data_IF_844959966004
#
_entry.id   IF_844959966004
#
_cell.length_a   1.000
_cell.length_b   1.000
_cell.length_c   1.000
_cell.angle_alpha   90.00
_cell.angle_beta   90.00
_cell.angle_gamma   90.00
#
_symmetry.space_group_name_H-M   'P 1'
#
loop_
_entity.id
_entity.type
_entity.pdbx_description
1 polymer ?
#
# COMPACT_ATOMS: atom_id res chain seq x y z
N UNK A 1 15.27 7.14 4.97
CA UNK A 1 16.53 6.47 3.71
C UNK A 1 15.52 5.48 2.98
N UNK A 2 15.96 5.89 1.57
CA UNK A 2 15.10 4.28 0.98
C UNK A 2 16.63 3.47 1.03
N UNK A 3 15.80 1.99 1.54
CA UNK A 3 16.23 1.03 1.34
C UNK A 3 16.57 -0.57 0.43
N UNK A 4 15.78 0.06 -0.88
CA UNK A 4 15.74 -1.40 -1.67
C UNK A 4 13.98 -1.73 -1.41
N UNK A 5 13.51 -2.93 -1.08
CA UNK A 5 12.71 -3.63 -1.12
C UNK A 5 11.87 -3.52 0.23
N UNK A 6 10.50 -3.35 -0.02
CA UNK A 6 9.48 -3.77 1.46
C UNK A 6 10.53 -4.38 2.13
N UNK A 7 11.13 -5.67 2.15
CA UNK A 7 11.65 -6.32 2.50
C UNK A 7 12.84 -6.23 3.56
N UNK A 8 13.61 -5.25 2.93
CA UNK A 8 15.21 -4.71 3.02
C UNK A 8 14.53 -3.80 4.09
N UNK A 9 13.42 -2.74 4.27
CA UNK A 9 12.99 -1.63 5.26
C UNK A 9 12.64 -2.83 6.09
N UNK A 10 12.00 -4.14 6.17
CA UNK A 10 11.61 -4.45 7.59
C UNK A 10 12.73 -4.72 8.11
N UNK A 11 13.46 -5.47 7.61
CA UNK A 11 14.83 -6.16 7.85
C UNK A 11 15.62 -5.27 8.48
N UNK A 12 15.87 -3.90 7.47
CA UNK A 12 16.61 -3.03 8.50
C UNK A 12 15.92 -2.59 9.39
N UNK A 13 14.78 -1.99 9.56
CA UNK A 13 14.29 -1.45 10.76
C UNK A 13 14.33 -2.66 12.28
N UNK A 14 14.30 -3.25 11.82
CA UNK A 14 13.90 -4.56 13.01
C UNK A 14 15.40 -4.57 13.25
N UNK A 15 16.45 -4.66 12.60
CA UNK A 15 17.69 -4.97 13.07
C UNK A 15 18.32 -3.67 13.69
N UNK A 16 18.12 -2.26 13.30
CA UNK A 16 18.34 -0.99 13.34
C UNK A 16 17.89 -0.97 15.10
N UNK A 17 16.93 -1.45 15.45
CA UNK A 17 16.34 -1.14 16.77
C UNK A 17 16.59 -2.20 17.82
N UNK A 18 17.19 -3.85 17.36
CA UNK A 18 17.72 -4.03 18.67
C UNK A 18 19.32 -3.59 19.16
N UNK A 19 19.54 -2.79 18.36
CA UNK A 19 20.89 -2.68 18.67
C UNK A 19 20.90 -1.94 19.77
N UNK A 20 21.68 -2.14 21.61
CA UNK A 20 21.49 -1.76 22.46
C UNK A 20 22.09 -0.43 22.87
N UNK A 21 22.49 -0.06 21.80
CA UNK A 21 23.59 1.32 22.40
C UNK A 21 23.56 2.53 21.26
N UNK A 22 21.93 2.61 21.02
CA UNK A 22 21.61 3.68 20.05
C UNK A 22 20.63 4.62 20.89
N UNK A 23 20.19 5.86 20.95
CA UNK A 23 19.62 6.80 21.19
C UNK A 23 18.40 6.98 20.61
N UNK A 24 18.21 6.56 19.53
CA UNK A 24 17.23 6.58 18.45
C UNK A 24 16.51 4.95 17.76
N UNK A 25 15.38 5.80 17.69
CA UNK A 25 14.39 4.38 16.87
C UNK A 25 14.52 4.44 15.34
N UNK A 26 14.41 3.76 14.50
CA UNK A 26 14.23 3.65 13.11
C UNK A 26 12.97 3.73 12.98
N UNK A 27 12.35 4.13 12.01
CA UNK A 27 11.19 4.18 11.99
C UNK A 27 11.04 3.50 10.20
N UNK A 28 10.14 2.42 9.84
CA UNK A 28 9.95 1.46 8.18
C UNK A 28 8.77 2.02 8.02
N UNK A 29 8.71 2.49 6.31
CA UNK A 29 7.72 2.84 6.17
C UNK A 29 7.74 2.06 5.14
N UNK A 30 6.84 1.47 4.31
CA UNK A 30 6.30 0.81 3.42
C UNK A 30 4.69 0.68 2.75
N UNK A 31 4.66 0.28 1.50
CA UNK A 31 3.38 0.10 0.39
C UNK A 31 2.87 -0.44 1.51
N UNK A 32 1.30 -0.44 1.49
CA UNK A 32 0.60 -1.01 2.16
C UNK A 32 0.73 -2.50 1.43
N UNK A 33 0.92 -2.82 0.16
CA UNK A 33 0.64 -3.86 -1.17
C UNK A 33 -0.79 -4.36 -1.20
N UNK A 34 -0.45 -6.00 -1.16
CA UNK A 34 -1.66 -6.47 -1.03
C UNK A 34 -1.79 -7.41 0.42
N UNK A 35 -0.82 -6.50 0.75
CA UNK A 35 -0.90 -7.29 2.69
C UNK A 35 -2.34 -7.21 3.22
N UNK A 36 -3.12 -8.31 4.08
CA UNK A 36 -3.81 -7.78 4.58
C UNK A 36 -3.29 -7.57 6.45
N UNK A 37 -4.86 -6.95 6.68
CA UNK A 37 -4.53 -5.98 7.62
C UNK A 37 -4.13 -6.83 8.93
N UNK A 38 -4.19 -7.95 9.38
CA UNK A 38 -3.54 -8.40 10.55
C UNK A 38 -1.85 -8.57 10.22
N UNK A 39 -1.33 -9.11 9.33
CA UNK A 39 0.30 -8.38 8.77
C UNK A 39 0.57 -7.36 8.88
N UNK A 40 -0.05 -6.35 8.66
CA UNK A 40 0.34 -5.05 8.80
C UNK A 40 0.62 -4.70 10.15
N UNK A 41 -0.46 -4.79 11.09
CA UNK A 41 -0.72 -5.13 12.55
C UNK A 41 0.80 -5.44 13.12
N UNK A 42 1.01 -7.01 12.74
CA UNK A 42 2.20 -7.46 13.43
C UNK A 42 3.51 -6.75 12.87
N UNK A 43 3.58 -5.72 11.70
CA UNK A 43 4.38 -4.96 11.17
C UNK A 43 4.67 -3.51 12.21
N UNK A 44 4.04 -2.98 13.02
CA UNK A 44 3.54 -2.26 13.16
C UNK A 44 4.87 -2.36 14.87
N UNK A 45 4.19 -3.80 15.73
CA UNK A 45 5.16 -4.23 16.58
C UNK A 45 6.61 -4.15 16.62
N UNK A 46 7.48 -3.77 14.57
CA UNK A 46 8.63 -3.75 14.76
C UNK A 46 8.85 -2.22 14.42
N UNK A 47 8.06 -1.59 14.70
CA UNK A 47 8.18 0.26 14.31
C UNK A 47 8.25 -0.07 12.61
N UNK A 48 7.45 -0.85 12.25
CA UNK A 48 7.58 -1.00 10.34
C UNK A 48 5.97 -0.44 10.47
N UNK A 49 5.54 0.85 9.89
CA UNK A 49 4.20 1.26 9.11
C UNK A 49 3.84 1.04 7.73
N UNK A 50 2.81 1.50 6.92
CA UNK A 50 2.38 1.43 5.35
C UNK A 50 1.69 2.39 5.35
N UNK A 51 1.98 3.22 4.19
CA UNK A 51 0.62 4.11 3.97
C UNK A 51 -0.72 3.36 4.15
N UNK A 52 -1.55 4.22 3.65
CA UNK A 52 -2.98 3.43 3.97
C UNK A 52 -3.34 3.53 2.66
N UNK A 53 -2.28 3.81 1.51
CA UNK A 53 -3.29 3.64 0.31
C UNK A 53 -2.39 2.05 -0.24
N UNK A 54 -2.50 1.60 -0.97
CA UNK A 54 -1.88 0.55 -1.79
C UNK A 54 -0.70 0.19 -2.23
N UNK A 55 -0.37 1.91 -2.87
CA UNK A 55 0.84 1.73 -3.59
C UNK A 55 0.80 3.33 -3.22
N UNK A 56 2.45 4.25 -2.73
CA UNK A 56 2.73 5.22 -2.11
C UNK A 56 2.25 6.59 -3.76
N UNK A 57 2.79 6.00 -5.04
CA UNK A 57 1.93 6.41 -5.96
C UNK A 57 0.53 6.84 -5.79
N UNK A 58 0.12 6.48 -5.69
CA UNK A 58 -1.39 6.08 -5.52
C UNK A 58 -2.10 7.58 -4.47
N UNK A 59 -1.15 7.87 -3.76
CA UNK A 59 -1.06 9.19 -3.29
C UNK A 59 -1.57 10.60 -3.97
N UNK A 60 -0.80 10.80 -5.57
CA UNK A 60 -0.80 11.99 -6.13
C UNK A 60 -2.33 11.43 -7.15
N UNK A 61 -2.99 10.10 -6.75
CA UNK A 61 -3.88 10.07 -7.38
C UNK A 61 -5.51 10.87 -6.46
N UNK A 62 -4.96 11.31 -5.24
CA UNK A 62 -6.20 12.05 -4.07
C UNK A 62 -6.77 13.15 -4.74
N UNK A 63 -8.15 12.56 -4.75
CA UNK A 63 -9.17 13.76 -5.30
C UNK A 63 -8.51 15.45 -5.24
N UNK A 64 -7.91 15.78 -3.83
CA UNK A 64 -7.84 17.37 -3.62
C UNK A 64 -6.57 17.86 -4.13
N UNK A 65 -5.84 16.89 -4.38
CA UNK A 65 -3.96 16.80 -4.64
C UNK A 65 -4.26 16.91 -6.17
N UNK A 66 -5.02 15.78 -6.69
CA UNK A 66 -5.62 16.16 -8.25
C UNK A 66 -5.91 17.18 -8.81
N UNK A 67 -7.00 18.19 -8.07
CA UNK A 67 -7.72 19.00 -8.54
C UNK A 67 -6.43 20.43 -8.23
N UNK A 68 -5.93 20.33 -6.96
CA UNK A 68 -4.44 21.52 -7.32
C UNK A 68 -3.58 21.02 -8.47
N UNK A 69 -3.17 19.78 -8.88
CA UNK A 69 -2.45 19.96 -9.78
C UNK A 69 -2.80 19.75 -10.80
N UNK A 70 -4.01 20.16 -11.29
CA UNK A 70 -4.97 20.54 -12.67
C UNK A 70 -4.94 22.29 -12.87
N UNK A 71 -5.65 22.67 -11.68
CA UNK A 71 -5.02 24.20 -11.33
C UNK A 71 -3.94 24.49 -11.89
N UNK A 72 -2.65 24.30 -11.27
CA UNK A 72 -1.38 24.62 -10.99
C UNK A 72 -0.62 24.18 -12.62
N UNK A 73 -1.47 23.47 -13.77
CA UNK A 73 -1.00 23.28 -15.07
C UNK A 73 -1.97 23.82 -15.79
N UNK A 74 -3.16 24.71 -15.18
CA UNK A 74 -4.02 25.18 -16.15
C UNK A 74 -4.72 24.15 -16.96
N UNK A 75 -5.19 23.22 -16.39
CA UNK A 75 -6.31 21.93 -17.06
C UNK A 75 -7.57 22.28 -16.35
N UNK A 76 -8.68 21.56 -16.71
CA UNK A 76 -9.87 22.05 -15.84
C UNK A 76 -10.22 20.97 -15.41
N UNK A 77 -10.56 21.15 -14.38
CA UNK A 77 -10.78 20.05 -12.63
C UNK A 77 -11.72 19.18 -13.07
N UNK A 78 -12.58 19.13 -14.16
CA UNK A 78 -13.67 18.04 -14.95
C UNK A 78 -12.93 17.18 -14.95
N UNK A 79 -11.42 17.44 -15.73
CA UNK A 79 -10.67 16.19 -15.83
C UNK A 79 -10.17 14.81 -14.44
N UNK A 80 -10.66 15.57 -13.75
CA UNK A 80 -10.39 14.71 -12.17
C UNK A 80 -10.86 13.72 -12.09
N UNK A 81 -13.10 14.38 -12.53
CA UNK A 81 -13.56 12.91 -12.56
C UNK A 81 -13.45 11.89 -13.50
N UNK A 82 -13.02 12.58 -14.52
CA UNK A 82 -12.69 11.49 -16.11
C UNK A 82 -11.56 10.60 -15.17
N UNK A 83 -10.62 10.74 -14.46
CA UNK A 83 -9.34 10.29 -14.07
C UNK A 83 -10.27 9.02 -13.03
N UNK A 84 -11.02 9.69 -12.35
CA UNK A 84 -11.56 8.73 -11.08
C UNK A 84 -12.32 7.91 -11.26
N UNK A 85 -12.93 8.28 -12.66
CA UNK A 85 -14.13 7.20 -13.65
C UNK A 85 -13.18 5.79 -14.05
N UNK A 86 -12.12 6.62 -14.95
CA UNK A 86 -11.51 5.78 -15.82
C UNK A 86 -10.42 4.31 -14.79
N UNK A 87 -10.05 4.52 -13.28
CA UNK A 87 -9.33 4.39 -12.51
C UNK A 87 -9.97 2.98 -12.07
N UNK A 88 -11.51 3.27 -11.81
CA UNK A 88 -12.35 2.57 -11.09
C UNK A 88 -12.87 1.36 -12.75
N UNK A 89 -12.87 1.90 -13.70
CA UNK A 89 -12.86 0.97 -14.90
C UNK A 89 -11.71 0.42 -15.26
N UNK A 90 -10.60 0.56 -15.00
CA UNK A 90 -9.09 -0.42 -14.88
C UNK A 90 -9.09 -1.56 -13.59
N UNK A 91 -9.80 -0.77 -12.48
CA UNK A 91 -10.09 -2.15 -11.60
C UNK A 91 -10.76 -3.06 -12.10
N UNK A 92 -12.07 -2.67 -12.37
CA UNK A 92 -12.96 -3.73 -12.90
C UNK A 92 -12.40 -4.51 -13.84
N UNK A 93 -11.64 -4.11 -14.98
CA UNK A 93 -11.00 -4.66 -15.81
C UNK A 93 -9.85 -6.09 -15.33
N UNK A 94 -8.89 -5.53 -14.21
CA UNK A 94 -7.75 -5.99 -13.58
C UNK A 94 -8.40 -6.72 -12.36
N UNK A 95 -9.93 -6.87 -11.82
CA UNK A 95 -10.22 -7.48 -10.38
C UNK A 95 -9.77 -8.90 -10.16
N UNK A 96 -9.95 -9.73 -11.51
CA UNK A 96 -9.38 -11.43 -11.23
C UNK A 96 -7.63 -11.34 -10.85
N UNK A 97 -7.38 -10.47 -11.68
CA UNK A 97 -5.93 -10.57 -11.63
C UNK A 97 -5.12 -10.05 -10.28
N UNK A 98 -6.00 -8.81 -9.77
CA UNK A 98 -6.30 -8.22 -7.92
C UNK A 98 -6.48 -9.22 -7.44
N UNK A 99 -7.27 -10.27 -7.28
CA UNK A 99 -7.70 -11.03 -6.80
C UNK A 99 -7.22 -12.46 -6.79
N UNK A 100 -6.31 -12.67 -7.77
CA UNK A 100 -5.22 -13.59 -7.50
C UNK A 100 -3.76 -13.32 -6.88
N UNK A 101 -3.32 -11.79 -7.14
CA UNK A 101 -2.41 -11.60 -6.94
C UNK A 101 -2.35 -11.10 -4.95
N UNK A 102 -3.62 -11.03 -4.99
CA UNK A 102 -4.02 -10.89 -3.10
C UNK A 102 -3.90 -12.35 -2.62
N UNK A 103 -4.64 -13.53 -3.54
CA UNK A 103 -4.76 -14.34 -2.62
C UNK A 103 -3.52 -15.50 -2.37
N UNK A 104 -2.61 -15.02 -3.48
CA UNK A 104 -1.15 -15.81 -4.01
C UNK A 104 -0.03 -14.84 -2.75
N UNK A 105 -0.09 -13.57 -2.70
CA UNK A 105 0.30 -12.84 -1.39
C UNK A 105 0.29 -13.78 -0.02
N UNK A 106 -1.31 -13.93 0.01
CA UNK A 106 -1.95 -13.95 1.52
C UNK A 106 -1.12 -15.74 1.33
N UNK A 107 -1.27 -16.90 0.57
CA UNK A 107 -0.54 -18.07 0.84
C UNK A 107 1.03 -17.60 1.08
N UNK A 108 1.52 -17.15 0.49
CA UNK A 108 3.23 -16.57 0.71
C UNK A 108 2.86 -16.26 1.95
N UNK A 109 2.58 -15.36 2.49
CA UNK A 109 2.38 -14.79 4.24
C UNK A 109 2.52 -15.89 4.99
N UNK A 110 0.97 -16.87 4.62
CA UNK A 110 1.07 -17.96 5.35
C UNK A 110 2.25 -19.11 5.51
N UNK A 111 2.88 -19.39 4.43
CA UNK A 111 3.94 -19.97 4.00
C UNK A 111 5.38 -19.73 5.06
N UNK A 112 5.28 -18.21 4.89
CA UNK A 112 6.71 -17.20 5.50
C UNK A 112 6.41 -17.11 6.92
N UNK A 113 5.15 -17.46 7.50
CA UNK A 113 4.61 -17.29 9.35
C UNK A 113 4.61 -18.59 9.91
N UNK A 114 4.26 -19.53 8.83
CA UNK A 114 4.38 -20.88 9.43
C UNK A 114 6.01 -21.84 10.12
N UNK A 115 5.84 -22.21 11.25
CA UNK A 115 6.94 -22.84 11.85
C UNK A 115 6.92 -24.35 10.59
N UNK A 116 6.24 -24.42 9.30
CA UNK A 116 6.54 -25.40 8.19
C UNK A 116 8.46 -25.35 7.85
N UNK A 117 8.80 -24.51 8.37
CA UNK A 117 10.73 -24.37 8.01
C UNK A 117 11.10 -25.26 9.36
N UNK A 118 10.59 -25.04 10.50
CA UNK A 118 10.82 -25.99 11.68
C UNK A 118 11.21 -26.88 12.22
N UNK A 119 10.87 -27.58 11.41
CA UNK A 119 10.42 -28.82 12.13
C UNK A 119 11.94 -30.14 12.51
N UNK A 120 12.04 -30.39 13.69
CA UNK A 120 12.81 -31.20 14.20
C UNK A 120 13.01 -32.83 14.13
N UNK A 121 11.72 -33.50 13.69
CA UNK A 121 11.69 -34.66 13.21
C UNK A 121 10.92 -34.45 12.27
N UNK A 122 10.56 -35.87 11.40
CA UNK A 122 9.80 -36.14 9.98
C UNK A 122 7.83 -35.92 10.65
N UNK A 123 7.64 -36.65 11.71
CA UNK A 123 6.50 -36.45 12.15
C UNK A 123 6.12 -35.25 12.53
N UNK A 124 6.88 -34.43 12.79
CA UNK A 124 6.79 -32.64 13.09
C UNK A 124 6.60 -32.09 11.40
N UNK A 125 7.75 -32.69 10.86
CA UNK A 125 7.63 -31.79 9.60
C UNK A 125 6.17 -31.78 8.62
N UNK A 126 5.61 -33.10 8.51
CA UNK A 126 4.47 -33.70 8.14
C UNK A 126 3.27 -33.07 8.80
N UNK A 127 3.35 -32.99 10.45
CA UNK A 127 2.16 -32.56 10.97
C UNK A 127 2.13 -30.96 10.93
N UNK A 128 3.11 -30.23 10.52
CA UNK A 128 3.15 -28.49 10.46
C UNK A 128 2.67 -28.38 8.50
N UNK A 129 3.47 -29.27 7.77
CA UNK A 129 3.13 -28.89 6.65
C UNK A 129 1.34 -29.43 6.06
N UNK A 130 0.28 -30.01 6.93
CA UNK A 130 -0.74 -30.39 6.64
C UNK A 130 -1.55 -29.20 7.99
N UNK A 131 -1.00 -28.59 8.93
CA UNK A 131 -2.12 -27.50 9.44
C UNK A 131 -1.73 -26.54 8.22
N UNK A 132 -0.40 -25.95 7.57
CA UNK A 132 -0.62 -24.85 7.02
C UNK A 132 -1.75 -25.12 5.80
N UNK A 133 -1.79 -26.74 5.03
CA UNK A 133 -2.54 -26.61 4.08
C UNK A 133 -4.21 -26.60 4.51
N UNK A 134 -4.19 -26.83 5.79
CA UNK A 134 -5.87 -26.85 6.40
C UNK A 134 -6.23 -25.49 6.58
N UNK A 135 -4.92 -24.61 7.03
CA UNK A 135 -5.55 -23.14 6.64
C UNK A 135 -5.46 -22.35 5.52
N UNK A 136 -5.21 -23.24 4.59
CA UNK A 136 -5.65 -22.14 3.02
C UNK A 136 -6.89 -22.80 2.80
N UNK A 137 -7.09 -21.58 2.49
CA UNK A 137 -9.06 -21.63 1.33
C UNK A 137 -8.96 -20.79 0.73
N UNK A 138 -8.23 -21.12 -0.78
CA UNK A 138 -8.00 -20.51 -1.64
C UNK A 138 -9.24 -20.09 -2.53
N UNK A 139 -10.47 -20.95 -2.76
CA UNK A 139 -11.40 -20.66 -3.39
C UNK A 139 -12.11 -19.10 -2.66
N UNK A 140 -12.34 -19.30 -1.43
CA UNK A 140 -12.88 -18.65 -0.11
C UNK A 140 -12.39 -17.38 -0.69
N UNK A 141 -11.27 -17.39 -0.26
CA UNK A 141 -10.64 -16.23 -0.24
C UNK A 141 -10.52 -15.45 -1.79
N UNK A 142 -10.58 -16.19 -2.68
CA UNK A 142 -10.41 -15.56 -3.57
C UNK A 142 -12.06 -15.00 -4.19
N UNK A 143 -12.88 -15.92 -3.99
CA UNK A 143 -14.52 -14.88 -4.04
C UNK A 143 -15.01 -13.79 -2.83
N UNK A 144 -14.35 -14.15 -2.07
CA UNK A 144 -14.42 -12.92 -1.19
C UNK A 144 -13.75 -11.56 -1.42
N UNK A 145 -12.60 -11.74 -2.31
CA UNK A 145 -11.87 -10.96 -2.57
C UNK A 145 -12.56 -10.18 -3.75
N UNK A 146 -13.13 -11.17 -4.41
CA UNK A 146 -13.71 -10.15 -6.00
C UNK A 146 -15.16 -9.68 -5.67
N UNK A 147 -15.73 -10.68 -4.87
CA UNK A 147 -17.13 -9.69 -3.76
C UNK A 147 -16.63 -8.16 -3.45
N UNK A 148 -16.09 -8.05 -2.72
CA UNK A 148 -15.34 -6.76 -1.90
C UNK A 148 -14.97 -6.04 -3.06
N UNK A 149 -13.96 -6.40 -4.04
CA UNK A 149 -13.75 -5.31 -5.52
C UNK A 149 -15.01 -4.71 -6.00
N UNK A 150 -15.86 -6.28 -6.60
CA UNK A 150 -17.38 -5.88 -7.00
C UNK A 150 -17.91 -4.48 -6.23
N UNK A 151 -18.15 -5.11 -4.96
CA UNK A 151 -18.74 -3.86 -4.42
C UNK A 151 -18.05 -2.66 -4.41
N UNK A 152 -16.82 -1.71 -4.24
CA UNK A 152 -16.11 -1.07 -4.52
C UNK A 152 -16.34 -0.09 -5.70
N UNK A 153 -16.43 -0.98 -7.14
CA UNK A 153 -16.63 -0.58 -8.26
C UNK A 153 -18.59 0.06 -8.44
N UNK A 154 -18.97 -1.29 -8.12
CA UNK A 154 -20.76 -1.06 -8.07
C UNK A 154 -20.79 0.43 -7.10
N UNK A 155 -20.47 0.77 -5.71
CA UNK A 155 -20.26 1.66 -5.17
C UNK A 155 -19.63 3.66 -5.70
N UNK A 156 -19.42 2.82 -6.82
CA UNK A 156 -17.61 4.33 -6.94
C UNK A 156 -17.14 4.46 -6.22
N UNK A 157 -16.50 3.89 -5.72
CA UNK A 157 -15.30 4.30 -3.75
C UNK A 157 -14.66 4.20 -4.56
N UNK A 158 -13.88 5.63 -4.97
CA UNK A 158 -12.60 5.96 -5.35
C UNK A 158 -11.85 6.27 -4.24
N UNK A 159 -12.20 6.19 -3.24
CA UNK A 159 -10.89 6.57 -2.36
C UNK A 159 -10.84 4.84 -1.83
N UNK A 160 -11.69 3.97 -1.29
CA UNK A 160 -10.81 2.58 -1.30
C UNK A 160 -10.72 1.98 -2.47
N UNK A 161 -11.01 2.16 -3.31
CA UNK A 161 -10.47 2.11 -5.07
C UNK A 161 -8.82 2.38 -4.89
N UNK A 162 -8.73 2.98 -4.27
CA UNK A 162 -7.04 4.00 -3.89
C UNK A 162 -5.94 3.65 -2.82
N UNK A 163 -7.03 2.78 -1.85
CA UNK A 163 -6.72 2.00 -0.82
C UNK A 163 -5.97 0.47 -0.65
N UNK A 164 -7.01 0.13 -2.74
CA UNK A 164 -7.14 -1.40 -2.52
C UNK A 164 -6.35 -1.66 -3.37
N UNK A 165 -6.32 -0.80 -4.82
CA UNK A 165 -5.72 -1.24 -5.91
C UNK A 165 -4.02 -1.24 -6.24
N UNK A 166 -3.72 -2.51 -6.39
CA UNK A 166 -2.49 -2.49 -6.57
C UNK A 166 -2.15 -2.45 -7.76
N UNK A 167 -1.90 -1.55 -8.54
CA UNK A 167 -1.59 -1.14 -10.11
C UNK A 167 -0.13 -0.02 -10.66
N UNK A 168 0.65 0.01 -10.27
CA UNK A 168 1.77 0.63 -11.05
C UNK A 168 1.16 1.34 -12.34
N UNK A 169 0.01 0.86 -13.25
CA UNK A 169 -0.04 1.56 -14.31
C UNK A 169 -1.34 2.73 -14.03
N UNK A 170 -2.03 2.90 -12.50
CA UNK A 170 -2.79 3.93 -12.54
C UNK A 170 -2.49 5.42 -12.92
N UNK A 171 -0.93 5.74 -12.67
CA UNK A 171 -0.41 6.83 -12.89
C UNK A 171 -0.77 7.08 -14.39
N UNK A 172 -0.87 6.27 -15.15
CA UNK A 172 -0.83 6.74 -16.74
C UNK A 172 -2.25 7.18 -16.74
N UNK A 173 -2.79 6.31 -16.54
CA UNK A 173 -4.51 7.14 -16.50
C UNK A 173 -4.77 8.90 -16.19
N UNK A 174 -3.78 9.54 -15.14
CA UNK A 174 -3.83 10.68 -14.55
C UNK A 174 -2.86 11.07 -15.69
N UNK A 175 -1.66 10.78 -16.07
CA UNK A 175 -1.31 11.61 -17.36
C UNK A 175 -2.04 11.49 -18.51
N UNK A 176 -3.01 10.63 -18.54
CA UNK A 176 -3.70 10.80 -20.19
C UNK A 176 -4.42 12.22 -19.93
N UNK A 177 -5.21 12.18 -19.06
CA UNK A 177 -6.43 12.91 -18.82
C UNK A 177 -5.87 14.57 -18.43
N UNK A 178 -4.37 14.62 -18.07
CA UNK A 178 -4.16 15.74 -17.85
C UNK A 178 -2.91 16.31 -18.78
N UNK A 179 -2.90 15.41 -19.93
CA UNK A 179 -2.46 15.88 -20.99
C UNK A 179 -0.94 16.23 -20.86
N UNK A 180 -0.20 15.36 -19.74
CA UNK A 180 1.45 15.47 -19.37
C UNK A 180 1.86 13.98 -19.60
N UNK A 181 3.30 14.22 -19.31
CA UNK A 181 4.17 12.68 -19.38
C UNK A 181 5.22 12.62 -18.59
N UNK A 182 5.19 14.15 -17.50
CA UNK A 182 5.93 13.94 -16.33
C UNK A 182 5.42 14.01 -15.06
N UNK A 183 3.82 12.94 -14.92
CA UNK A 183 3.04 13.36 -13.35
C UNK A 183 3.51 13.33 -12.26
N UNK A 184 4.81 12.39 -12.13
CA UNK A 184 5.48 11.76 -11.19
C UNK A 184 6.23 13.19 -10.55
N UNK A 185 7.35 13.94 -11.33
CA UNK A 185 7.87 14.26 -10.90
C UNK A 185 7.20 15.63 -10.97
N UNK A 186 6.31 16.09 -11.77
CA UNK A 186 5.24 17.51 -11.22
C UNK A 186 4.86 17.64 -10.38
N UNK A 187 4.17 15.72 -9.69
CA UNK A 187 3.49 15.77 -8.46
C UNK A 187 4.91 15.97 -7.26
N UNK A 188 5.40 15.41 -7.12
CA UNK A 188 6.84 15.92 -6.81
C UNK A 188 7.17 17.24 -6.50
N UNK A 189 7.48 18.16 -7.16
CA UNK A 189 7.86 19.37 -7.61
C UNK A 189 6.49 20.46 -6.81
N UNK A 190 5.56 19.38 -7.19
CA UNK A 190 4.15 20.31 -6.62
C UNK A 190 4.24 20.20 -4.79
N UNK A 191 4.60 19.21 -4.59
CA UNK A 191 4.70 18.94 -2.88
C UNK A 191 5.76 19.70 -2.29
N UNK A 192 6.67 20.25 -2.84
CA UNK A 192 8.11 20.85 -2.46
C UNK A 192 7.45 22.34 -2.16
N UNK A 193 6.60 23.00 -3.11
CA UNK A 193 6.21 23.98 -2.95
C UNK A 193 4.81 24.56 -2.54
N UNK A 194 3.91 23.86 -2.46
CA UNK A 194 2.65 24.18 -1.98
C UNK A 194 1.76 22.98 -1.02
N UNK A 195 1.95 23.92 0.74
CA UNK A 195 1.48 23.61 1.61
C UNK A 195 -0.02 22.73 1.51
N UNK A 196 -1.29 23.29 0.79
CA UNK A 196 -2.30 22.43 0.52
C UNK A 196 -2.25 21.49 -0.10
N UNK A 197 -1.11 20.89 -0.73
CA UNK A 197 -0.52 19.86 -1.69
C UNK A 197 -0.63 19.05 -0.68
N UNK A 198 0.63 19.23 0.79
CA UNK A 198 0.73 18.09 1.40
C UNK A 198 -0.01 17.80 2.65
N UNK A 199 -0.93 18.88 2.87
CA UNK A 199 -2.32 18.61 3.59
C UNK A 199 -2.70 17.90 3.00
N UNK A 200 -3.16 17.38 1.59
CA UNK A 200 -4.40 16.38 0.93
C UNK A 200 -3.84 15.42 1.27
N UNK A 201 -2.02 15.12 1.46
CA UNK A 201 -1.59 14.11 1.37
C UNK A 201 -1.27 13.04 2.65
N UNK A 202 -1.13 14.38 3.36
CA UNK A 202 -1.17 14.20 4.92
C UNK A 202 -1.68 13.23 5.89
N UNK A 203 -3.26 13.05 5.26
CA UNK A 203 -3.54 11.89 5.83
C UNK A 203 -3.45 10.54 5.38
N UNK A 204 -3.00 9.76 4.77
CA UNK A 204 -2.68 8.98 4.32
C UNK A 204 -1.26 8.18 5.12
N UNK A 205 -0.44 8.71 5.65
CA UNK A 205 0.44 9.05 6.55
C UNK A 205 -0.01 8.24 7.65
N UNK A 206 0.63 7.21 8.61
CA UNK A 206 1.23 7.00 9.60
C UNK A 206 1.09 7.91 10.69
N UNK A 207 0.22 7.68 11.65
CA UNK A 207 0.07 8.69 12.69
C UNK A 207 1.70 8.57 13.39
N UNK A 208 2.46 8.27 13.87
CA UNK A 208 3.28 7.46 14.49
C UNK A 208 4.65 8.28 13.52
N UNK A 209 4.47 8.83 11.85
CA UNK A 209 5.32 9.13 11.04
C UNK A 209 4.87 10.88 11.21
N UNK A 210 3.64 10.96 12.04
CA UNK A 210 3.71 12.58 11.28
C UNK A 210 4.45 13.14 13.07
N UNK A 211 4.52 12.74 13.85
CA UNK A 211 4.64 13.12 15.53
C UNK A 211 6.02 12.68 15.24
N UNK A 212 6.85 11.94 14.21
CA UNK A 212 8.31 11.30 14.29
C UNK A 212 9.25 12.87 14.77
N UNK A 213 9.64 13.26 15.51
CA UNK A 213 11.07 13.95 15.63
C UNK A 213 10.03 15.62 16.62
N UNK A 214 8.52 14.73 16.81
CA UNK A 214 7.99 16.20 17.69
C UNK A 214 8.22 15.77 19.37
N UNK A 215 8.59 15.05 19.93
CA UNK A 215 9.01 14.32 20.85
C UNK A 215 10.26 14.61 21.46
N UNK A 216 10.82 15.36 21.03
CA UNK A 216 12.76 15.24 21.17
C UNK A 216 12.52 16.80 21.81
N UNK A 217 11.85 17.35 22.05
CA UNK A 217 11.30 17.97 23.80
C UNK A 217 11.17 18.37 24.19
N UNK A 218 11.95 17.43 25.29
CA UNK A 218 11.04 17.40 26.44
C UNK A 218 12.53 17.42 27.20
#
# INVERSE_FOLDING_TARGET
MPVGSCFDVINHTKAFNKLQNVNTNAFGLVDSDHHDTSRLEKLKESDVYSFSVAEVENLFLDSDFLAILAKQILTDEANVDLIKTDVIKELDKLKEVQASNYVSTKVNYYFTDSDVSKGNALNQLETNYQNFLDNITINDWFTDRIAQLNQMITSADYDKVLVTFNHKGIKNIASKHLNISDFTDRSIKLLQGNEDAKLALIKYFPEEIKTAGKDGYK
#
